data_IF_469698950776
#
_entry.id   IF_469698950776
#
_cell.length_a   1.000
_cell.length_b   1.000
_cell.length_c   1.000
_cell.angle_alpha   90.00
_cell.angle_beta   90.00
_cell.angle_gamma   90.00
#
_symmetry.space_group_name_H-M   'P 1'
#
loop_
_entity.id
_entity.type
_entity.pdbx_description
1 polymer ?
#
# COMPACT_ATOMS: atom_id res chain seq x y z
N UNK A 1 7.37 -22.69 -9.47
CA UNK A 1 7.81 -21.38 -10.63
C UNK A 1 6.72 -20.33 -10.19
N UNK A 2 7.63 -19.59 -9.13
CA UNK A 2 6.56 -17.98 -8.53
C UNK A 2 6.41 -17.58 -9.87
N UNK A 3 5.16 -16.97 -10.09
CA UNK A 3 5.06 -15.82 -10.88
C UNK A 3 5.22 -14.64 -10.37
N UNK A 4 5.33 -13.31 -11.21
CA UNK A 4 6.10 -12.45 -10.70
C UNK A 4 4.64 -11.53 -10.14
N UNK A 5 3.11 -12.13 -10.10
CA UNK A 5 2.11 -11.92 -9.73
C UNK A 5 1.72 -12.22 -8.16
N UNK A 6 2.72 -13.44 -7.64
CA UNK A 6 3.15 -13.41 -6.21
C UNK A 6 3.79 -13.02 -5.73
N UNK A 7 4.32 -11.93 -5.56
CA UNK A 7 5.11 -11.47 -5.11
C UNK A 7 4.86 -10.12 -5.22
N UNK A 8 4.96 -9.02 -4.07
CA UNK A 8 4.64 -7.82 -3.36
C UNK A 8 5.95 -6.94 -3.61
N UNK A 9 5.93 -5.68 -3.88
CA UNK A 9 6.91 -4.90 -4.33
C UNK A 9 7.87 -4.70 -3.26
N UNK A 10 7.26 -4.76 -2.04
CA UNK A 10 8.57 -4.74 -0.99
C UNK A 10 7.51 -5.82 0.18
N UNK A 11 8.46 -6.66 0.84
CA UNK A 11 8.50 -7.16 2.35
C UNK A 11 9.43 -6.51 3.39
N UNK A 12 8.89 -6.45 4.58
CA UNK A 12 9.64 -5.29 5.52
C UNK A 12 9.01 -6.54 6.51
N UNK A 13 10.07 -6.49 7.43
CA UNK A 13 10.33 -7.50 8.35
C UNK A 13 10.78 -7.13 9.89
N UNK A 14 9.94 -7.01 11.10
CA UNK A 14 10.88 -6.19 11.81
C UNK A 14 10.18 -6.68 13.21
N UNK A 15 10.70 -7.22 14.44
CA UNK A 15 10.32 -7.89 15.87
C UNK A 15 8.88 -8.99 15.59
N UNK A 16 9.50 -9.93 14.51
CA UNK A 16 8.44 -10.81 14.10
C UNK A 16 7.21 -10.58 13.17
N UNK A 17 6.93 -9.22 12.94
CA UNK A 17 5.74 -8.36 12.35
C UNK A 17 6.08 -8.23 11.27
N UNK A 18 5.35 -8.52 9.87
CA UNK A 18 5.71 -8.54 8.63
C UNK A 18 4.99 -7.35 8.01
N UNK A 19 5.51 -6.67 6.71
CA UNK A 19 4.72 -5.56 6.31
C UNK A 19 4.70 -6.16 4.78
N UNK A 20 3.73 -5.72 4.37
CA UNK A 20 3.32 -6.15 2.62
C UNK A 20 3.42 -4.82 1.96
N UNK A 21 3.75 -3.93 0.85
CA UNK A 21 3.75 -2.78 0.34
C UNK A 21 3.97 -2.93 -0.83
N UNK A 22 2.89 -2.67 -1.53
CA UNK A 22 2.80 -2.15 -3.20
C UNK A 22 2.98 -0.59 -3.49
N UNK A 23 4.10 -0.64 -4.41
CA UNK A 23 4.59 0.73 -5.20
C UNK A 23 4.03 1.54 -6.58
N UNK A 24 3.56 2.27 -6.22
CA UNK A 24 2.96 3.13 -7.29
C UNK A 24 4.16 4.19 -7.95
N UNK A 25 4.60 4.25 -9.07
CA UNK A 25 5.63 5.85 -9.29
C UNK A 25 4.33 6.84 -10.37
N UNK A 26 5.04 7.60 -10.72
CA UNK A 26 4.02 8.33 -11.73
C UNK A 26 3.61 7.65 -12.74
N UNK A 27 2.50 7.74 -13.65
CA UNK A 27 1.71 7.32 -13.94
C UNK A 27 0.91 8.10 -14.87
N UNK A 28 0.04 7.69 -16.49
CA UNK A 28 -0.89 8.05 -16.59
C UNK A 28 -1.92 7.69 -16.38
N UNK A 29 -2.12 6.72 -15.94
CA UNK A 29 -3.59 6.02 -15.18
C UNK A 29 -3.39 5.91 -13.73
N UNK A 30 -3.32 7.22 -12.45
CA UNK A 30 -2.70 6.70 -11.24
C UNK A 30 -3.82 6.20 -10.44
N UNK A 31 -4.92 6.31 -10.80
CA UNK A 31 -6.60 5.66 -10.22
C UNK A 31 -6.63 4.31 -10.56
N UNK A 32 -5.87 4.15 -11.72
CA UNK A 32 -6.55 2.66 -12.46
C UNK A 32 -5.53 1.53 -11.26
N UNK A 33 -3.92 2.22 -11.81
CA UNK A 33 -2.65 1.97 -10.50
C UNK A 33 -3.01 1.28 -9.22
N UNK A 34 -3.86 2.53 -8.84
CA UNK A 34 -4.31 2.46 -7.26
C UNK A 34 -5.44 1.25 -7.07
N UNK A 35 -5.87 1.19 -7.27
CA UNK A 35 -7.14 0.60 -7.58
C UNK A 35 -6.49 -1.11 -7.53
N UNK A 36 -5.32 -1.43 -9.02
CA UNK A 36 -5.00 -2.65 -9.03
C UNK A 36 -4.07 -2.69 -7.68
N UNK A 37 -3.72 -2.15 -7.06
CA UNK A 37 -2.63 -1.63 -6.51
C UNK A 37 -3.42 -2.52 -4.49
N UNK A 38 -4.46 -1.85 -4.46
CA UNK A 38 -5.46 -2.19 -3.32
C UNK A 38 -5.89 -3.44 -3.57
N UNK A 39 -6.20 -3.94 -4.64
CA UNK A 39 -7.31 -5.15 -4.97
C UNK A 39 -6.02 -6.29 -4.96
N UNK A 40 -4.42 -6.16 -5.41
CA UNK A 40 -3.38 -7.23 -4.55
C UNK A 40 -3.43 -7.36 -3.67
N UNK A 41 -3.38 -6.29 -2.57
CA UNK A 41 -3.29 -6.13 -1.57
C UNK A 41 -4.00 -7.00 -0.52
N UNK A 42 -5.44 -6.82 -0.81
CA UNK A 42 -6.69 -7.35 -0.54
C UNK A 42 -6.49 -9.14 -0.43
N UNK A 43 -6.20 -9.44 -1.87
CA UNK A 43 -5.95 -10.71 -2.05
C UNK A 43 -4.89 -11.72 -1.48
N UNK A 44 -4.03 -10.94 -0.65
CA UNK A 44 -3.00 -11.20 0.21
C UNK A 44 -3.64 -11.12 1.91
N UNK A 45 -4.60 -10.58 2.48
CA UNK A 45 -5.18 -10.54 3.40
C UNK A 45 -5.24 -11.82 3.95
N UNK A 46 -4.97 -11.89 5.10
CA UNK A 46 -5.39 -13.63 5.64
C UNK A 46 -6.84 -13.75 6.30
N UNK A 47 -7.80 -14.65 5.98
CA UNK A 47 -8.70 -14.67 6.12
C UNK A 47 -9.27 -14.30 7.63
N UNK A 48 -8.70 -14.90 8.52
CA UNK A 48 -8.54 -14.46 10.24
C UNK A 48 -7.54 -12.93 10.39
N UNK A 49 -8.02 -12.28 11.60
CA UNK A 49 -7.03 -11.34 12.15
C UNK A 49 -5.93 -11.58 12.44
N UNK A 50 -5.01 -11.26 11.38
CA UNK A 50 -3.39 -11.35 12.18
C UNK A 50 -2.81 -10.31 12.56
N UNK A 51 -1.95 -10.13 13.61
CA UNK A 51 -1.35 -9.51 14.03
C UNK A 51 -0.16 -8.86 13.97
N UNK A 52 -0.02 -10.11 13.49
CA UNK A 52 1.75 -10.20 12.66
C UNK A 52 1.45 -9.88 11.27
N UNK A 53 0.63 -9.40 11.01
CA UNK A 53 0.70 -9.06 9.41
C UNK A 53 -0.07 -7.69 9.64
N UNK A 54 0.55 -6.91 8.27
CA UNK A 54 0.76 -5.39 7.52
C UNK A 54 0.34 -5.39 6.63
N UNK A 55 -0.17 -4.36 5.92
CA UNK A 55 -0.64 -4.12 4.44
C UNK A 55 -0.16 -2.71 4.49
N UNK A 56 0.68 -2.03 3.38
CA UNK A 56 0.55 -0.53 2.93
C UNK A 56 0.52 -0.40 1.57
N UNK A 57 -0.13 0.88 1.38
CA UNK A 57 0.24 1.26 -0.32
C UNK A 57 1.30 2.24 -0.27
N UNK A 58 2.37 2.57 -0.98
CA UNK A 58 3.52 3.54 -1.59
C UNK A 58 3.06 4.59 -2.86
N UNK A 59 2.98 5.80 -2.64
CA UNK A 59 2.79 6.50 -3.80
C UNK A 59 3.67 7.79 -3.79
N UNK A 60 4.01 8.02 -5.02
CA UNK A 60 4.77 9.27 -5.07
C UNK A 60 4.02 10.70 -5.04
N UNK A 61 4.83 11.23 -3.78
CA UNK A 61 4.29 12.64 -3.57
C UNK A 61 4.07 13.54 -4.37
N UNK A 62 3.04 13.71 -4.96
CA UNK A 62 2.76 14.41 -6.01
C UNK A 62 1.02 14.18 -5.88
N UNK A 63 0.57 15.57 -6.45
CA UNK A 63 -0.79 15.89 -6.48
C UNK A 63 -1.54 14.74 -6.61
N UNK A 64 -1.54 14.05 -8.18
CA UNK A 64 -2.25 13.20 -8.86
C UNK A 64 -2.19 12.02 -8.13
N UNK A 65 -0.88 11.27 -8.04
CA UNK A 65 -0.74 10.08 -7.26
C UNK A 65 -1.34 10.24 -5.93
N UNK A 66 -1.29 10.88 -5.24
CA UNK A 66 -2.06 11.37 -3.56
C UNK A 66 -3.56 11.46 -3.97
N UNK A 67 -4.00 12.19 -4.64
CA UNK A 67 -5.35 12.32 -5.18
C UNK A 67 -6.23 11.11 -5.55
N UNK A 68 -5.43 10.05 -6.21
CA UNK A 68 -5.87 8.51 -6.39
C UNK A 68 -5.42 7.87 -5.39
N UNK A 69 -4.64 7.83 -4.37
CA UNK A 69 -4.24 6.88 -3.30
C UNK A 69 -5.71 7.02 -2.10
N UNK A 70 -6.06 8.38 -1.83
CA UNK A 70 -6.90 8.57 -0.82
C UNK A 70 -8.57 8.57 -1.66
N UNK A 71 -8.90 8.22 -2.79
CA UNK A 71 -10.44 8.22 -3.51
C UNK A 71 -11.06 6.62 -3.00
N UNK A 72 -10.24 5.77 -2.13
CA UNK A 72 -10.90 5.01 -1.35
C UNK A 72 -11.17 5.44 0.14
N UNK A 73 -12.22 5.33 0.52
CA UNK A 73 -12.58 6.35 1.71
C UNK A 73 -11.49 5.77 3.10
N UNK A 74 -11.14 6.48 3.87
CA UNK A 74 -9.85 6.39 4.89
C UNK A 74 -10.75 5.50 5.77
N UNK A 75 -11.45 5.46 6.35
CA UNK A 75 -12.26 4.67 7.29
C UNK A 75 -12.50 3.16 6.83
N UNK A 76 -12.83 2.52 5.02
CA UNK A 76 -12.34 1.95 4.62
C UNK A 76 -11.21 1.06 5.07
N UNK A 77 -10.01 1.70 4.77
CA UNK A 77 -8.94 1.50 4.64
C UNK A 77 -8.10 1.16 5.60
N UNK A 78 -8.38 1.85 6.98
CA UNK A 78 -8.07 1.92 8.12
C UNK A 78 -9.01 0.49 8.76
N UNK A 79 -10.50 0.06 8.40
CA UNK A 79 -10.94 -0.77 8.35
C UNK A 79 -9.99 -2.59 8.30
N UNK A 80 -9.28 -2.02 6.61
CA UNK A 80 -8.49 -3.35 6.07
C UNK A 80 -7.25 -3.47 6.51
N UNK A 81 -6.74 -2.54 8.00
CA UNK A 81 -5.62 -2.16 8.26
C UNK A 81 -4.35 -1.98 7.73
N UNK A 82 -4.72 -1.04 6.39
CA UNK A 82 -4.02 -0.39 5.16
C UNK A 82 -3.40 0.85 5.90
N UNK A 83 -2.18 1.13 5.71
CA UNK A 83 -1.35 1.96 5.81
C UNK A 83 -0.82 3.06 4.81
N UNK A 84 -0.99 4.10 4.47
CA UNK A 84 -0.68 4.50 2.86
C UNK A 84 0.13 5.91 3.20
N UNK A 85 1.82 6.02 2.46
CA UNK A 85 2.68 6.85 2.26
C UNK A 85 2.81 7.14 1.26
N UNK A 86 3.20 8.36 1.10
CA UNK A 86 3.88 9.18 -0.06
C UNK A 86 5.14 9.51 0.31
N UNK A 87 5.95 8.88 -0.91
CA UNK A 87 7.61 9.28 -0.85
C UNK A 87 7.88 10.23 -2.42
N UNK A 88 8.62 11.70 -1.65
CA UNK A 88 8.75 12.38 -2.31
C UNK A 88 10.25 11.92 -2.87
N UNK A 89 10.81 13.03 -4.20
CA UNK A 89 12.01 12.56 -5.03
C UNK A 89 12.86 12.54 -4.48
N UNK A 90 13.42 12.86 -3.36
CA UNK A 90 14.41 12.87 -2.04
C UNK A 90 14.51 11.78 -1.11
N UNK A 91 13.23 10.55 -1.19
CA UNK A 91 13.17 9.64 -0.34
C UNK A 91 12.42 10.59 0.83
N UNK A 92 12.28 11.62 1.00
CA UNK A 92 11.16 11.67 1.85
C UNK A 92 9.92 11.02 2.10
N UNK A 93 9.35 10.90 3.38
CA UNK A 93 8.23 9.86 3.52
C UNK A 93 7.40 10.43 4.20
N UNK A 94 6.16 11.13 3.84
CA UNK A 94 5.06 11.34 4.11
C UNK A 94 3.34 10.49 4.44
N UNK A 95 3.99 10.21 5.75
CA UNK A 95 2.48 9.41 6.30
C UNK A 95 1.18 9.99 5.87
N UNK A 96 0.13 9.57 5.23
CA UNK A 96 -1.15 10.13 4.85
C UNK A 96 -2.19 9.23 6.02
N UNK A 97 -2.28 8.43 6.34
CA UNK A 97 -2.86 8.07 7.25
C UNK A 97 -2.63 6.64 7.47
N UNK A 98 -3.23 5.59 8.59
CA UNK A 98 -2.88 4.36 9.05
C UNK A 98 -2.13 4.40 10.28
N UNK A 99 -2.03 3.66 10.86
CA UNK A 99 -1.47 3.17 12.07
C UNK A 99 -0.08 1.83 12.21
N UNK A 100 1.15 2.24 12.42
CA UNK A 100 2.10 1.08 12.66
C UNK A 100 2.54 0.40 13.83
#
# INVERSE_FOLDING_TARGET
MVTDSDVVDIVAEKDGRRLYVEVKGASSVPGLDVDTAIGQLVRRMPSEADQSVSFALVVRDEPRSVDAAVRAPRRILDLMGMALYAVDGNGGVRQLFGRV
#
